data_IF_335065655175
#
_entry.id   IF_335065655175
#
_cell.length_a   1.000
_cell.length_b   1.000
_cell.length_c   1.000
_cell.angle_alpha   90.00
_cell.angle_beta   90.00
_cell.angle_gamma   90.00
#
_symmetry.space_group_name_H-M   'P 1'
#
loop_
_entity.id
_entity.type
_entity.pdbx_description
1 polymer ?
#
# COMPACT_ATOMS: atom_id res chain seq x y z
N UNK A 1 20.66 -7.54 -18.77
CA UNK A 1 20.39 -6.56 -18.19
C UNK A 1 20.19 -6.17 -16.73
N UNK A 2 20.37 -5.29 -16.11
CA UNK A 2 20.77 -5.32 -14.58
C UNK A 2 19.32 -5.98 -13.59
N UNK A 3 19.92 -6.16 -12.41
CA UNK A 3 18.44 -7.09 -11.89
C UNK A 3 17.61 -6.17 -11.28
N UNK A 4 16.53 -5.37 -11.06
CA UNK A 4 15.42 -4.99 -11.15
C UNK A 4 15.12 -4.30 -9.37
N UNK A 5 15.44 -3.02 -8.85
CA UNK A 5 14.97 -3.52 -7.40
C UNK A 5 13.46 -2.70 -7.09
N UNK A 6 13.25 -3.66 -6.15
CA UNK A 6 12.20 -3.30 -5.38
C UNK A 6 12.05 -2.70 -4.08
N UNK A 7 11.69 -1.55 -3.96
CA UNK A 7 11.92 -0.70 -2.64
C UNK A 7 10.41 -0.78 -2.08
N UNK A 8 10.50 -1.52 -0.79
CA UNK A 8 9.80 -1.95 0.46
C UNK A 8 9.61 -0.63 1.27
N UNK A 9 8.33 -0.04 1.41
CA UNK A 9 7.96 1.09 2.72
C UNK A 9 6.98 0.69 3.66
N UNK A 10 7.23 0.40 4.94
CA UNK A 10 6.46 -0.35 6.06
C UNK A 10 6.20 0.65 7.27
N UNK A 11 5.18 0.56 7.63
CA UNK A 11 5.13 1.12 9.19
C UNK A 11 4.97 -0.02 9.91
N UNK A 12 5.35 -0.72 9.91
CA UNK A 12 5.86 -1.57 10.94
C UNK A 12 7.18 -2.64 10.43
N UNK A 13 8.12 -2.61 11.46
CA UNK A 13 9.63 -3.33 11.45
C UNK A 13 9.83 -4.84 11.44
N UNK A 14 8.23 -5.37 11.78
CA UNK A 14 7.75 -6.92 11.58
C UNK A 14 7.90 -7.41 10.64
N UNK A 15 7.34 -6.50 9.40
CA UNK A 15 6.95 -6.77 8.32
C UNK A 15 7.99 -7.02 7.36
N UNK A 16 8.90 -6.61 7.47
CA UNK A 16 10.76 -6.84 6.96
C UNK A 16 10.36 -7.95 6.47
N UNK A 17 10.88 -9.33 7.73
CA UNK A 17 11.45 -10.48 7.31
C UNK A 17 10.34 -10.68 6.73
N UNK A 18 8.80 -10.97 6.82
CA UNK A 18 7.98 -11.68 5.96
C UNK A 18 7.87 -11.45 4.83
N UNK A 19 8.18 -9.74 4.57
CA UNK A 19 8.13 -9.49 2.92
C UNK A 19 9.66 -10.07 2.31
N UNK A 20 10.57 -10.03 3.07
CA UNK A 20 11.79 -10.45 2.54
C UNK A 20 12.25 -11.98 2.19
N UNK A 21 11.05 -12.89 3.22
CA UNK A 21 10.48 -13.99 2.80
C UNK A 21 10.01 -14.25 1.40
N UNK A 22 8.56 -13.26 1.44
CA UNK A 22 7.97 -13.49 -0.10
C UNK A 22 8.40 -13.01 -1.46
N UNK A 23 9.29 -12.18 -1.41
CA UNK A 23 10.46 -11.77 -1.85
C UNK A 23 11.44 -12.42 -2.54
N UNK A 24 11.85 -13.30 -1.94
CA UNK A 24 12.45 -14.24 -1.87
C UNK A 24 12.13 -15.92 -2.91
N UNK A 25 11.10 -15.64 -2.74
CA UNK A 25 10.37 -17.09 -2.93
C UNK A 25 9.33 -16.96 -4.22
N UNK A 26 9.22 -15.26 -4.21
CA UNK A 26 7.94 -15.10 -5.25
C UNK A 26 8.62 -14.22 -7.08
N UNK A 27 9.87 -13.68 -6.38
CA UNK A 27 10.67 -12.52 -7.06
C UNK A 27 12.05 -12.94 -6.79
N UNK A 28 12.95 -13.74 -7.12
CA UNK A 28 14.66 -14.17 -6.71
C UNK A 28 15.58 -13.48 -7.48
N UNK A 29 14.78 -12.93 -8.57
CA UNK A 29 16.05 -12.27 -9.49
C UNK A 29 15.76 -10.78 -9.10
N UNK A 30 14.80 -10.10 -8.34
CA UNK A 30 14.87 -8.91 -8.06
C UNK A 30 15.71 -8.22 -6.63
N UNK A 31 16.60 -7.15 -6.42
CA UNK A 31 16.75 -6.74 -5.67
C UNK A 31 15.73 -6.04 -4.87
N UNK A 32 16.17 -6.13 -3.29
CA UNK A 32 15.10 -5.42 -2.19
C UNK A 32 15.41 -4.53 -1.53
N UNK A 33 15.16 -3.65 -0.78
CA UNK A 33 15.77 -3.02 0.12
C UNK A 33 14.21 -2.06 0.79
N UNK A 34 14.25 -2.05 2.10
CA UNK A 34 13.36 -1.69 3.14
C UNK A 34 13.70 -0.26 3.72
N UNK A 35 12.64 0.65 3.63
CA UNK A 35 12.27 1.85 4.47
C UNK A 35 10.91 1.71 5.39
N UNK A 36 11.49 1.60 6.82
CA UNK A 36 10.14 1.27 7.70
C UNK A 36 10.21 3.20 8.71
N UNK A 37 8.93 3.07 9.12
CA UNK A 37 8.12 4.61 10.18
C UNK A 37 7.36 3.74 10.48
N UNK A 38 7.72 3.28 11.76
CA UNK A 38 6.49 2.76 12.89
C UNK A 38 5.64 3.88 12.72
N UNK A 39 6.29 5.40 13.34
CA UNK A 39 5.59 6.75 13.76
C UNK A 39 3.94 7.04 12.97
N UNK A 40 4.18 6.51 11.73
CA UNK A 40 3.15 6.65 10.62
C UNK A 40 1.71 6.47 11.09
N UNK A 41 2.15 4.79 11.41
CA UNK A 41 0.69 4.27 11.91
C UNK A 41 0.14 4.79 13.32
N UNK A 42 1.45 4.85 14.03
CA UNK A 42 1.08 5.39 15.52
C UNK A 42 0.19 6.68 15.27
N UNK A 43 0.83 7.45 14.23
CA UNK A 43 0.29 9.08 14.62
C UNK A 43 -1.25 8.38 13.51
N UNK A 44 -1.69 8.04 12.43
CA UNK A 44 -2.61 7.70 12.04
C UNK A 44 -3.65 6.83 13.37
N UNK A 45 -3.55 5.86 14.32
CA UNK A 45 -3.46 5.52 14.93
C UNK A 45 -4.47 6.58 16.24
N UNK A 46 -3.11 7.39 16.47
CA UNK A 46 -3.86 8.35 17.65
C UNK A 46 -4.44 9.71 16.74
N UNK A 47 -4.95 9.73 15.81
CA UNK A 47 -5.41 10.76 15.22
C UNK A 47 -6.78 10.25 14.69
N UNK A 48 -7.26 8.86 14.76
CA UNK A 48 -8.12 8.59 14.18
C UNK A 48 -8.23 8.62 12.75
N UNK A 49 -7.30 9.32 11.87
CA UNK A 49 -7.27 9.63 10.67
C UNK A 49 -5.62 9.59 9.91
N UNK A 50 -5.87 9.87 8.11
CA UNK A 50 -4.60 10.13 7.80
C UNK A 50 -4.51 12.01 7.54
N UNK A 51 -3.71 12.35 8.54
CA UNK A 51 -3.31 14.21 8.47
C UNK A 51 -2.70 14.19 7.29
N UNK A 52 -2.50 14.93 6.93
CA UNK A 52 -1.79 16.26 5.77
C UNK A 52 -0.28 16.33 6.20
N UNK A 53 -0.01 15.90 7.27
CA UNK A 53 1.33 15.72 7.66
C UNK A 53 1.92 14.53 7.86
N UNK A 54 1.24 13.68 8.16
CA UNK A 54 1.25 12.21 7.88
C UNK A 54 1.29 11.57 6.39
N UNK A 55 0.15 12.58 5.67
CA UNK A 55 0.67 11.84 3.96
C UNK A 55 1.64 12.55 3.62
N UNK A 56 2.08 13.19 3.77
CA UNK A 56 3.19 14.23 3.37
C UNK A 56 4.70 13.39 3.41
N UNK A 57 4.69 13.04 4.63
CA UNK A 57 5.85 12.41 4.80
C UNK A 57 5.58 10.90 4.60
N UNK A 58 4.74 10.08 4.17
CA UNK A 58 4.47 9.24 3.32
C UNK A 58 4.73 9.28 1.73
N UNK A 59 4.57 10.63 1.05
CA UNK A 59 5.31 10.78 0.22
C UNK A 59 6.75 10.82 -0.02
N UNK A 60 7.19 11.60 1.00
CA UNK A 60 8.29 11.89 0.88
C UNK A 60 9.26 10.11 1.26
N UNK A 61 8.59 9.69 1.84
CA UNK A 61 9.23 8.26 1.64
C UNK A 61 9.23 7.64 0.31
N UNK A 62 8.69 7.48 -0.13
CA UNK A 62 8.28 7.30 -1.61
C UNK A 62 9.06 7.79 -2.81
N UNK A 63 9.43 9.02 -2.80
CA UNK A 63 10.66 9.69 -2.97
C UNK A 63 11.74 9.38 -2.97
N UNK A 64 11.99 9.20 -1.75
CA UNK A 64 13.29 8.29 -1.06
C UNK A 64 13.33 7.52 -1.64
N UNK A 65 12.49 6.58 -1.49
CA UNK A 65 12.49 4.85 -2.42
C UNK A 65 12.73 4.98 -4.23
N UNK A 66 12.58 6.00 -4.57
CA UNK A 66 12.23 6.12 -5.62
C UNK A 66 14.26 6.92 -6.02
N UNK A 67 14.66 7.85 -5.18
CA UNK A 67 15.87 8.37 -5.11
C UNK A 67 16.96 7.61 -5.00
N UNK A 68 16.85 6.23 -3.93
CA UNK A 68 17.73 4.95 -3.49
C UNK A 68 17.52 3.99 -4.92
N UNK A 69 17.39 4.19 -5.97
CA UNK A 69 17.10 3.64 -7.42
C UNK A 69 16.00 2.86 -6.83
N UNK A 70 15.23 2.59 -6.45
CA UNK A 70 13.85 1.74 -6.81
C UNK A 70 13.12 1.99 -8.32
N UNK A 71 12.97 0.49 -8.81
CA UNK A 71 12.18 0.41 -10.07
C UNK A 71 11.51 0.38 -10.05
N UNK A 72 10.83 0.26 -8.75
CA UNK A 72 9.43 0.03 -8.53
C UNK A 72 9.03 -0.19 -6.44
N UNK A 73 7.93 0.51 -6.03
CA UNK A 73 7.61 0.60 -4.78
C UNK A 73 6.80 0.23 -4.02
N UNK A 74 6.49 -1.07 -3.28
CA UNK A 74 5.53 -1.33 -2.72
C UNK A 74 5.39 -1.16 -0.98
N UNK A 75 4.51 -0.27 -1.03
CA UNK A 75 3.86 0.30 0.33
C UNK A 75 3.15 -0.93 0.99
N UNK A 76 3.09 -1.02 2.47
CA UNK A 76 2.86 -2.08 3.13
C UNK A 76 1.53 -2.09 4.24
N UNK A 77 1.08 -1.04 3.89
CA UNK A 77 0.25 -0.59 5.02
C UNK A 77 -1.04 0.24 4.18
N UNK A 78 -2.08 -0.35 4.69
CA UNK A 78 -3.34 -0.08 3.98
C UNK A 78 -3.73 1.52 4.60
N UNK A 79 -3.89 1.42 5.69
CA UNK A 79 -4.26 2.78 6.32
C UNK A 79 -3.76 4.11 6.04
N UNK A 80 -2.86 3.79 5.45
CA UNK A 80 -2.34 5.26 5.05
C UNK A 80 -1.80 5.27 2.88
N UNK A 81 -2.83 4.14 2.17
CA UNK A 81 -2.96 3.76 0.97
C UNK A 81 -3.18 5.27 0.08
N UNK A 82 -4.18 6.61 0.91
CA UNK A 82 -4.44 7.21 -0.05
C UNK A 82 -3.30 8.47 -0.30
N UNK A 83 -2.75 8.24 0.64
CA UNK A 83 -1.24 8.91 0.33
C UNK A 83 -0.39 8.44 -0.33
N UNK A 84 0.26 7.03 -0.63
CA UNK A 84 0.46 6.10 -1.66
C UNK A 84 -0.06 6.45 -2.96
N UNK A 85 -1.28 6.72 -3.07
CA UNK A 85 -1.62 6.73 -4.87
C UNK A 85 -1.53 8.28 -4.48
N UNK A 86 -1.45 9.11 -4.02
CA UNK A 86 -1.31 10.73 -4.15
C UNK A 86 0.47 10.68 -4.30
N UNK A 87 1.74 9.79 -3.29
CA UNK A 87 2.94 9.95 -4.07
C UNK A 87 3.16 8.96 -5.34
N UNK A 88 2.36 8.83 -5.59
CA UNK A 88 2.38 7.38 -7.05
C UNK A 88 2.21 8.58 -8.46
N UNK A 89 1.24 9.76 -8.24
CA UNK A 89 1.23 10.69 -9.43
C UNK A 89 2.76 11.76 -9.32
N UNK A 90 3.84 11.29 -8.43
CA UNK A 90 4.54 12.49 -8.12
C UNK A 90 5.71 11.78 -8.41
N UNK A 91 6.08 10.34 -8.46
CA UNK A 91 7.32 9.63 -9.17
C UNK A 91 7.37 8.81 -10.40
N UNK A 92 8.27 8.85 -10.79
CA UNK A 92 8.64 8.25 -12.31
C UNK A 92 8.14 6.46 -12.28
N UNK A 93 8.79 5.88 -11.24
CA UNK A 93 8.22 4.91 -10.94
C UNK A 93 6.96 4.08 -10.43
N UNK A 94 6.85 2.65 -10.91
CA UNK A 94 5.70 2.52 -10.53
C UNK A 94 5.65 2.42 -8.67
N UNK A 95 4.20 3.10 -8.10
CA UNK A 95 4.31 3.13 -6.72
C UNK A 95 3.04 1.79 -6.61
N UNK A 96 2.78 0.76 -5.64
CA UNK A 96 1.85 -0.19 -5.78
C UNK A 96 1.44 -0.08 -4.33
N UNK A 97 0.53 -0.31 -4.20
CA UNK A 97 -0.26 -0.35 -2.57
C UNK A 97 -0.45 -2.47 -2.60
N UNK A 98 0.17 -2.64 -1.27
CA UNK A 98 -0.27 -4.11 -1.08
C UNK A 98 -1.70 -4.67 -1.13
N UNK A 99 -2.71 -3.64 -0.93
CA UNK A 99 -3.98 -4.30 -0.81
C UNK A 99 -4.97 -4.29 -2.07
N UNK A 100 -4.11 -3.46 -2.89
CA UNK A 100 -4.78 -3.13 -4.21
C UNK A 100 -5.49 -4.48 -5.29
N UNK A 101 -4.37 -5.55 -5.03
CA UNK A 101 -4.96 -6.66 -5.59
C UNK A 101 -5.90 -7.40 -5.31
N UNK A 102 -5.80 -7.22 -3.57
CA UNK A 102 -6.91 -8.15 -3.11
C UNK A 102 -8.47 -7.40 -3.04
N UNK A 103 -8.44 -5.80 -3.24
CA UNK A 103 -9.55 -5.66 -3.72
C UNK A 103 -9.65 -6.01 -5.15
N UNK A 104 -8.98 -5.79 -5.95
CA UNK A 104 -9.10 -6.13 -7.77
C UNK A 104 -9.86 -7.16 -7.64
N UNK A 105 -9.46 -8.49 -6.84
CA UNK A 105 -9.61 -9.91 -7.02
C UNK A 105 -11.23 -10.02 -6.61
N UNK A 106 -11.45 -9.44 -5.15
CA UNK A 106 -12.71 -9.73 -4.42
C UNK A 106 -13.90 -8.74 -5.20
N UNK A 107 -13.68 -7.71 -6.39
CA UNK A 107 -14.41 -7.11 -7.15
C UNK A 107 -14.49 -8.07 -8.25
N UNK A 108 -13.80 -8.70 -8.82
CA UNK A 108 -13.12 -9.91 -9.69
C UNK A 108 -14.60 -11.13 -9.67
N UNK A 109 -14.34 -11.55 -8.48
CA UNK A 109 -15.23 -12.94 -7.96
C UNK A 109 -16.40 -12.58 -7.03
N UNK A 110 -16.75 -11.12 -6.72
CA UNK A 110 -18.30 -11.54 -6.30
C UNK A 110 -18.86 -9.87 -6.49
N UNK A 111 -20.28 -10.17 -6.14
CA UNK A 111 -20.72 -8.59 -5.87
C UNK A 111 -21.13 -7.85 -4.32
N UNK A 112 -21.24 -9.17 -3.53
CA UNK A 112 -20.97 -8.78 -2.45
C UNK A 112 -19.84 -9.00 -1.57
N UNK A 113 -19.21 -7.84 -1.21
CA UNK A 113 -17.92 -7.90 -0.43
C UNK A 113 -17.98 -7.12 0.65
N UNK A 114 -17.11 -7.86 1.74
CA UNK A 114 -16.85 -7.67 2.76
C UNK A 114 -15.76 -7.21 3.35
N UNK A 115 -15.46 -5.81 3.91
CA UNK A 115 -14.12 -5.58 4.72
C UNK A 115 -14.28 -5.86 5.55
N UNK A 116 -12.99 -6.73 6.22
CA UNK A 116 -12.98 -6.45 8.03
C UNK A 116 -11.34 -5.84 7.84
N UNK A 117 -11.08 -5.66 9.13
CA UNK A 117 -9.74 -4.77 9.18
C UNK A 117 -9.80 -5.11 10.84
N UNK A 118 -8.25 -4.56 11.37
CA UNK A 118 -7.20 -4.74 12.50
C UNK A 118 -8.15 -3.50 13.10
N UNK A 119 -7.90 -2.71 12.56
CA UNK A 119 -7.90 -0.80 13.19
C UNK A 119 -8.90 -0.36 12.24
N UNK A 120 -9.63 -0.07 13.05
CA UNK A 120 -11.00 1.25 12.24
C UNK A 120 -10.50 2.63 11.54
N UNK A 121 -9.56 2.79 11.17
CA UNK A 121 -8.46 3.56 10.43
C UNK A 121 -8.25 2.81 9.14
N UNK A 122 -8.33 1.26 9.26
CA UNK A 122 -8.48 0.95 7.86
C UNK A 122 -9.62 0.65 7.09
N UNK A 123 -11.19 0.58 8.00
CA UNK A 123 -12.32 0.32 6.89
C UNK A 123 -12.56 1.20 6.00
N UNK A 124 -12.36 2.52 6.17
CA UNK A 124 -12.34 3.59 5.55
C UNK A 124 -11.63 3.18 4.15
N UNK A 125 -10.25 3.80 4.14
CA UNK A 125 -9.46 3.62 3.31
C UNK A 125 -9.78 2.17 2.41
N UNK A 126 -9.72 1.21 2.90
CA UNK A 126 -9.79 -0.11 1.96
C UNK A 126 -11.64 -0.04 1.42
N UNK A 127 -12.90 0.46 2.44
CA UNK A 127 -13.97 -0.01 1.76
C UNK A 127 -13.82 1.14 0.64
N UNK A 128 -13.12 2.20 0.85
CA UNK A 128 -12.93 3.20 -0.62
C UNK A 128 -12.23 2.38 -1.68
N UNK A 129 -10.92 1.87 -1.66
CA UNK A 129 -10.48 0.90 -2.25
C UNK A 129 -11.12 0.51 -2.88
N UNK A 130 -12.31 -0.82 -2.62
CA UNK A 130 -12.91 -1.66 -3.06
C UNK A 130 -14.18 -0.97 -3.99
N UNK A 131 -14.44 0.02 -3.56
CA UNK A 131 -15.58 0.87 -4.04
C UNK A 131 -14.52 1.90 -5.74
N UNK A 132 -13.98 1.74 -5.79
CA UNK A 132 -13.18 2.69 -6.80
C UNK A 132 -12.56 1.79 -7.69
N UNK A 133 -12.25 0.35 -7.19
CA UNK A 133 -11.84 -0.86 -8.28
C UNK A 133 -12.82 -1.06 -8.61
N UNK A 134 -14.40 -1.24 -8.50
CA UNK A 134 -15.24 -1.83 -9.29
C UNK A 134 -15.92 -0.91 -9.85
N UNK A 135 -15.84 0.39 -9.32
CA UNK A 135 -16.33 1.38 -10.55
C UNK A 135 -15.15 1.51 -11.60
N UNK A 136 -13.91 1.39 -11.81
CA UNK A 136 -12.60 1.16 -12.29
C UNK A 136 -13.29 -0.10 -12.94
N UNK A 137 -13.66 -1.19 -12.76
CA UNK A 137 -14.35 -2.67 -13.30
C UNK A 137 -15.73 -2.42 -13.83
N UNK A 138 -16.38 -1.18 -14.21
CA UNK A 138 -17.74 -1.59 -14.15
C UNK A 138 -18.68 -2.17 -13.58
N UNK A 139 -18.27 -2.78 -12.21
CA UNK A 139 -19.20 -3.48 -11.27
C UNK A 139 -20.17 -2.69 -10.36
N UNK A 140 -20.99 -3.55 -10.45
CA UNK A 140 -22.07 -3.21 -9.07
C UNK A 140 -21.65 -4.20 -8.13
N UNK A 141 -21.36 -3.33 -6.86
CA UNK A 141 -21.25 -4.21 -5.78
C UNK A 141 -21.94 -3.67 -4.61
N UNK A 142 -22.57 -4.77 -4.02
CA UNK A 142 -23.27 -4.18 -2.49
C UNK A 142 -21.80 -4.64 -1.23
N UNK A 143 -21.25 -3.53 -0.53
CA UNK A 143 -20.09 -3.10 0.21
C UNK A 143 -20.47 -3.32 1.76
N UNK A 144 -20.21 -4.42 2.78
CA UNK A 144 -20.39 -3.82 4.52
C UNK A 144 -18.88 -3.78 5.19
N UNK A 145 -18.21 -3.01 5.61
CA UNK A 145 -17.55 -2.70 6.71
C UNK A 145 -17.56 -2.68 8.04
#
# INVERSE_FOLDING_TARGET
MSAKTLGLIHTSATLVPVFQQLCNHYLPDVQTFNIVDDSLIKHVIKTGSLTPETARRVVDYVGSAEAAGADFILVTCSSIGAAVEAAAALTRVPVLRVDQPMADLAVQTGSRIGVIATLATTLGPTSDLVRRRALAANKDIALTA
#
